data_IF_118206974962
#
_entry.id   IF_118206974962
#
_cell.length_a   1.000
_cell.length_b   1.000
_cell.length_c   1.000
_cell.angle_alpha   90.00
_cell.angle_beta   90.00
_cell.angle_gamma   90.00
#
_symmetry.space_group_name_H-M   'P 1'
#
loop_
_entity.id
_entity.type
_entity.pdbx_description
1 polymer ?
#
# COMPACT_ATOMS: atom_id res chain seq x y z
N UNK A 1 -16.10 5.84 -56.59
CA UNK A 1 -15.80 4.46 -56.35
C UNK A 1 -13.89 4.24 -55.51
N UNK A 2 -13.67 4.38 -54.54
CA UNK A 2 -12.26 4.30 -53.55
C UNK A 2 -12.47 3.50 -52.57
N UNK A 3 -11.33 2.34 -52.34
CA UNK A 3 -11.55 1.03 -52.18
C UNK A 3 -10.95 1.22 -50.53
N UNK A 4 -11.78 -0.04 -49.95
CA UNK A 4 -11.28 0.07 -48.22
C UNK A 4 -10.00 -0.37 -47.77
N UNK A 5 -9.91 0.25 -46.71
CA UNK A 5 -8.52 0.43 -45.84
C UNK A 5 -8.42 0.87 -44.94
N UNK A 6 -9.61 0.96 -43.88
CA UNK A 6 -9.56 1.72 -42.27
C UNK A 6 -8.90 0.94 -41.74
N UNK A 7 -8.15 0.10 -41.89
CA UNK A 7 -7.50 -0.93 -40.84
C UNK A 7 -6.33 -0.94 -40.78
N UNK A 8 -5.77 -0.50 -39.80
CA UNK A 8 -4.29 -0.56 -39.23
C UNK A 8 -3.16 0.80 -39.27
N UNK A 9 -3.90 1.77 -38.47
CA UNK A 9 -3.05 2.32 -37.63
C UNK A 9 -2.16 1.94 -36.47
N UNK A 10 -1.58 1.06 -36.55
CA UNK A 10 -0.99 0.68 -35.24
C UNK A 10 0.14 0.99 -34.57
N UNK A 11 0.28 2.40 -34.61
CA UNK A 11 0.71 3.37 -33.64
C UNK A 11 -0.06 4.56 -32.66
N UNK A 12 -0.73 4.00 -32.42
CA UNK A 12 -1.64 5.23 -31.11
C UNK A 12 -1.56 4.17 -30.08
N UNK A 13 -0.11 3.44 -29.87
CA UNK A 13 0.32 3.72 -28.02
C UNK A 13 0.14 5.11 -27.41
N UNK A 14 -0.82 5.51 -26.82
CA UNK A 14 -0.53 6.64 -26.50
C UNK A 14 0.53 6.13 -24.74
N UNK A 15 1.75 7.37 -25.12
CA UNK A 15 2.85 7.16 -24.22
C UNK A 15 2.25 7.60 -22.99
N UNK A 16 1.83 6.75 -22.09
CA UNK A 16 1.56 7.17 -20.19
C UNK A 16 3.08 8.12 -20.46
N UNK A 17 2.65 8.80 -20.02
CA UNK A 17 3.72 10.11 -19.13
C UNK A 17 4.17 9.53 -18.36
N UNK A 18 5.27 9.09 -18.35
CA UNK A 18 6.09 8.96 -16.99
C UNK A 18 6.56 9.83 -16.36
N UNK A 19 5.65 10.06 -15.22
CA UNK A 19 5.39 10.84 -14.30
C UNK A 19 6.88 11.28 -13.62
N UNK A 20 7.45 12.65 -14.09
CA UNK A 20 8.84 12.69 -13.15
C UNK A 20 8.52 12.40 -12.30
N UNK A 21 9.79 11.99 -11.34
CA UNK A 21 9.86 10.98 -10.04
C UNK A 21 9.90 12.98 -9.15
N UNK A 22 9.42 13.04 -8.09
CA UNK A 22 9.49 14.15 -7.32
C UNK A 22 10.60 14.68 -7.45
N UNK A 23 10.77 16.17 -7.30
CA UNK A 23 12.04 16.43 -7.21
C UNK A 23 12.66 16.46 -5.63
N UNK A 24 13.81 16.76 -5.03
CA UNK A 24 14.44 15.88 -3.82
C UNK A 24 14.04 16.15 -2.52
N UNK A 25 13.11 17.54 -2.65
CA UNK A 25 12.38 17.88 -1.66
C UNK A 25 10.58 18.24 -1.43
N UNK A 26 10.35 17.71 -2.69
CA UNK A 26 8.74 18.06 -2.46
C UNK A 26 7.71 16.61 -1.51
N UNK A 27 7.02 17.21 -0.85
CA UNK A 27 6.60 16.22 -0.01
C UNK A 27 5.91 15.01 -1.12
N UNK A 28 6.57 13.84 -0.59
CA UNK A 28 5.60 12.51 -1.57
C UNK A 28 4.27 11.96 -0.95
N UNK A 29 3.66 11.68 -2.07
CA UNK A 29 3.12 10.86 -1.83
C UNK A 29 3.44 9.46 -1.32
N UNK A 30 2.55 8.43 -0.45
CA UNK A 30 3.07 7.52 0.29
C UNK A 30 2.35 6.15 0.02
N UNK A 31 2.36 5.15 -0.22
CA UNK A 31 1.49 4.13 -0.45
C UNK A 31 1.40 3.56 1.12
N UNK A 32 0.26 3.70 1.21
CA UNK A 32 -0.56 2.92 2.45
C UNK A 32 -1.25 1.74 2.33
N UNK A 33 -0.86 0.57 3.29
CA UNK A 33 -1.64 -0.51 2.70
C UNK A 33 -2.71 -0.68 4.43
N UNK A 34 -3.46 -0.49 4.01
CA UNK A 34 -4.24 -0.94 5.75
C UNK A 34 -4.73 -2.35 5.81
N UNK A 35 -4.25 -3.46 6.75
CA UNK A 35 -4.66 -4.39 6.73
C UNK A 35 -5.29 -4.73 8.22
N UNK A 36 -6.47 -5.28 8.26
CA UNK A 36 -7.27 -5.67 9.72
C UNK A 36 -7.92 -7.42 10.10
N UNK A 37 -7.55 -7.78 11.10
CA UNK A 37 -8.69 -8.98 11.29
C UNK A 37 -9.64 -8.59 11.25
N UNK A 38 -10.66 -9.83 11.64
CA UNK A 38 -12.41 -9.00 11.60
C UNK A 38 -12.15 -8.38 13.32
N UNK A 39 -11.99 -9.12 14.26
CA UNK A 39 -12.22 -8.23 15.42
C UNK A 39 -11.64 -7.29 15.86
N UNK A 40 -10.50 -6.37 14.83
CA UNK A 40 -9.53 -5.53 14.70
C UNK A 40 -10.32 -4.49 13.84
N UNK A 41 -10.75 -4.46 12.89
CA UNK A 41 -11.73 -3.56 12.07
C UNK A 41 -12.01 -2.30 12.58
N UNK A 42 -13.14 -2.74 13.32
CA UNK A 42 -13.93 -0.93 14.13
C UNK A 42 -12.73 -0.50 14.88
N UNK A 43 -11.39 -0.84 15.27
CA UNK A 43 -10.44 -0.22 15.77
C UNK A 43 -9.67 0.47 14.70
N UNK A 44 -9.49 -0.21 13.65
CA UNK A 44 -9.06 0.13 12.35
C UNK A 44 -9.90 1.41 11.88
N UNK A 45 -11.16 1.41 11.36
CA UNK A 45 -12.00 2.14 11.52
C UNK A 45 -12.42 3.81 12.19
N UNK A 46 -12.05 3.71 13.52
CA UNK A 46 -12.05 4.29 14.45
C UNK A 46 -10.86 5.12 14.32
N UNK A 47 -9.49 4.13 14.24
CA UNK A 47 -7.99 4.84 13.45
C UNK A 47 -7.92 6.04 12.59
N UNK A 48 -8.55 5.53 11.38
CA UNK A 48 -8.90 5.95 10.14
C UNK A 48 -9.41 6.91 10.11
N UNK A 49 -10.47 7.21 10.71
CA UNK A 49 -11.43 8.29 10.81
C UNK A 49 -10.52 9.45 11.27
N UNK A 50 -9.90 8.77 12.63
CA UNK A 50 -9.14 10.55 13.09
C UNK A 50 -8.09 10.89 12.45
N UNK A 51 -7.78 10.06 11.62
CA UNK A 51 -6.55 11.05 10.65
C UNK A 51 -6.56 10.63 9.38
N UNK A 52 -8.02 10.81 8.61
CA UNK A 52 -8.88 10.51 7.40
C UNK A 52 -7.72 11.57 6.57
N UNK A 53 -8.18 13.00 7.02
CA UNK A 53 -7.23 13.90 6.24
C UNK A 53 -5.39 13.55 6.09
N UNK A 54 -5.08 12.92 6.75
CA UNK A 54 -3.42 12.43 6.84
C UNK A 54 -3.79 11.47 5.08
N UNK A 55 -4.65 10.25 5.42
CA UNK A 55 -4.56 8.80 5.06
C UNK A 55 -5.33 9.83 3.29
N UNK A 56 -6.49 10.71 3.37
CA UNK A 56 -6.40 11.36 2.05
C UNK A 56 -5.21 11.87 1.20
N UNK A 57 -4.22 11.99 1.36
CA UNK A 57 -2.96 12.35 0.94
C UNK A 57 -2.46 11.33 -0.10
N UNK A 58 -2.68 10.21 0.49
CA UNK A 58 -2.14 9.27 0.27
C UNK A 58 -2.38 8.38 -0.38
N UNK A 59 -1.79 7.18 -1.36
CA UNK A 59 -2.01 6.18 -2.12
C UNK A 59 -2.33 4.81 -0.84
N UNK A 60 -3.74 4.53 -0.87
CA UNK A 60 -4.52 3.68 -0.21
C UNK A 60 -4.48 2.40 -0.39
N UNK A 61 -4.25 1.33 -0.12
CA UNK A 61 -3.91 -0.22 -0.08
C UNK A 61 -5.04 -0.83 0.72
N UNK A 62 -6.32 -1.93 0.44
CA UNK A 62 -6.42 -2.62 1.88
C UNK A 62 -6.76 -3.78 1.05
N UNK A 63 -7.34 -4.54 2.04
CA UNK A 63 -7.70 -6.19 1.94
C UNK A 63 -9.36 -5.94 2.00
N UNK A 64 -9.81 -7.21 1.01
CA UNK A 64 -11.32 -6.88 1.05
C UNK A 64 -12.34 -5.99 2.03
N UNK A 65 -12.69 -7.30 2.95
CA UNK A 65 -13.89 -5.81 4.13
C UNK A 65 -13.43 -4.65 4.23
N UNK A 66 -11.62 -5.02 4.77
CA UNK A 66 -11.11 -3.46 5.73
C UNK A 66 -11.46 -2.39 4.94
N UNK A 67 -10.92 -2.29 3.18
CA UNK A 67 -11.44 -1.21 2.14
C UNK A 67 -12.23 -0.98 2.39
N UNK A 68 -13.21 -1.85 1.94
CA UNK A 68 -15.02 -1.55 1.88
C UNK A 68 -14.96 -0.58 2.69
N UNK A 69 -14.88 -1.48 4.17
CA UNK A 69 -15.61 -0.66 5.35
C UNK A 69 -15.04 0.85 5.34
N UNK A 70 -13.90 0.91 5.25
CA UNK A 70 -13.04 2.26 4.93
C UNK A 70 -13.35 3.55 4.18
N UNK A 71 -13.41 3.02 2.66
CA UNK A 71 -14.42 3.34 1.59
C UNK A 71 -15.54 4.23 1.82
N UNK A 72 -16.26 3.02 2.52
CA UNK A 72 -17.54 3.53 2.31
C UNK A 72 -17.86 3.95 3.77
N UNK A 73 -17.23 4.23 4.71
CA UNK A 73 -17.27 4.94 5.95
C UNK A 73 -16.81 6.49 5.91
N UNK A 74 -15.22 6.94 5.19
CA UNK A 74 -14.66 8.00 5.51
C UNK A 74 -14.35 8.52 3.69
N UNK A 75 -15.65 8.00 2.94
CA UNK A 75 -14.92 8.93 1.74
C UNK A 75 -13.50 8.56 1.25
N UNK A 76 -12.46 7.81 1.32
CA UNK A 76 -11.57 7.38 1.02
C UNK A 76 -11.28 6.58 -0.37
N UNK A 77 -10.31 7.05 -1.17
CA UNK A 77 -9.93 6.39 -2.33
C UNK A 77 -9.00 5.24 -2.12
N UNK A 78 -9.40 3.97 -1.94
CA UNK A 78 -9.08 2.83 -2.28
C UNK A 78 -8.48 1.81 -3.05
N UNK A 79 -7.39 1.23 -3.19
CA UNK A 79 -6.99 0.09 -4.27
C UNK A 79 -7.57 -1.16 -3.13
N UNK A 80 -8.56 -1.76 -3.60
CA UNK A 80 -9.29 -3.04 -2.50
C UNK A 80 -8.89 -4.32 -3.17
N UNK A 81 -7.88 -4.90 -2.30
CA UNK A 81 -7.53 -6.20 -2.73
C UNK A 81 -8.64 -7.61 -2.58
N UNK A 82 -8.10 -9.04 -2.72
CA UNK A 82 -9.00 -10.01 -1.81
C UNK A 82 -8.95 -9.86 -0.29
N UNK A 83 -9.55 -10.64 -0.07
CA UNK A 83 -9.46 -11.07 1.85
C UNK A 83 -8.28 -11.51 1.78
N UNK A 84 -7.85 -11.33 2.95
CA UNK A 84 -6.55 -12.00 3.50
C UNK A 84 -6.84 -13.51 3.55
N UNK A 85 -7.33 -14.14 3.63
CA UNK A 85 -7.66 -15.91 3.45
C UNK A 85 -7.82 -16.24 2.18
N UNK A 86 -8.16 -15.22 1.36
CA UNK A 86 -8.47 -15.65 -0.69
C UNK A 86 -7.02 -15.02 -0.70
N UNK A 87 -5.84 -14.53 -0.64
CA UNK A 87 -4.90 -14.31 -1.04
C UNK A 87 -4.02 -12.85 -0.84
N UNK A 88 -5.22 -11.67 -0.09
CA UNK A 88 -5.09 -10.34 -0.63
C UNK A 88 -3.86 -9.90 0.37
N UNK A 89 -3.50 -10.96 1.46
CA UNK A 89 -2.22 -10.19 1.72
C UNK A 89 -0.89 -10.73 1.12
N UNK A 90 -0.53 -11.85 0.13
CA UNK A 90 0.08 -12.14 -0.77
C UNK A 90 0.00 -10.99 -1.82
N UNK A 91 -0.97 -10.51 -2.23
CA UNK A 91 -1.41 -9.28 -3.31
C UNK A 91 -0.40 -8.09 -2.44
N UNK A 92 -0.97 -7.91 -1.22
CA UNK A 92 0.01 -6.37 -0.54
C UNK A 92 1.27 -6.87 -0.64
N UNK A 93 2.10 -8.25 -0.37
CA UNK A 93 3.28 -8.28 0.02
C UNK A 93 3.65 -8.16 -1.58
N UNK A 94 3.25 -8.38 -2.41
CA UNK A 94 3.90 -8.23 -4.10
C UNK A 94 3.95 -6.30 -4.00
N UNK A 95 3.06 -5.72 -3.82
CA UNK A 95 3.23 -4.25 -3.82
C UNK A 95 4.59 -3.87 -3.17
N UNK A 96 4.55 -4.16 -1.57
CA UNK A 96 5.69 -4.63 -0.85
C UNK A 96 6.82 -4.55 -1.65
N UNK A 97 7.19 -5.63 -2.39
CA UNK A 97 8.23 -6.06 -2.97
C UNK A 97 8.48 -5.40 -4.26
N UNK A 98 7.76 -4.67 -5.27
CA UNK A 98 6.83 -3.74 -6.03
C UNK A 98 7.80 -2.49 -5.62
N UNK A 99 7.87 -2.28 -4.20
CA UNK A 99 7.97 -0.04 -3.53
C UNK A 99 6.77 0.31 -3.92
N UNK A 100 5.52 -0.15 -4.26
CA UNK A 100 4.48 0.36 -4.31
C UNK A 100 3.65 0.79 -3.12
N UNK A 101 4.71 0.16 -1.61
CA UNK A 101 3.40 0.50 -0.39
C UNK A 101 5.12 0.84 0.37
N UNK A 102 4.97 1.76 1.05
CA UNK A 102 5.85 2.54 2.08
C UNK A 102 5.86 2.29 2.97
N UNK A 103 4.60 2.02 3.30
CA UNK A 103 3.89 1.85 5.22
C UNK A 103 3.02 0.50 5.49
N UNK A 104 2.70 -0.05 6.08
CA UNK A 104 2.07 -1.38 6.50
C UNK A 104 1.12 -0.72 7.91
N UNK A 105 0.28 -0.20 7.60
CA UNK A 105 -1.06 -0.86 9.12
C UNK A 105 -1.29 -2.14 9.31
N UNK A 106 -0.96 -2.97 9.89
CA UNK A 106 -1.49 -4.20 10.29
C UNK A 106 -2.23 -4.41 11.46
N UNK A 107 -3.47 -4.14 11.89
CA UNK A 107 -4.26 -4.51 12.66
C UNK A 107 -4.33 -5.91 13.56
N UNK A 108 -4.06 -6.89 13.35
CA UNK A 108 -4.04 -8.26 13.58
C UNK A 108 -4.32 -8.38 15.33
N UNK A 109 -5.51 -9.77 15.10
CA UNK A 109 -5.80 -10.34 16.39
C UNK A 109 -4.75 -11.21 17.13
N UNK A 110 -3.98 -10.78 18.41
CA UNK A 110 -3.56 -11.92 18.79
C UNK A 110 -3.88 -13.17 19.87
N UNK A 111 -5.25 -13.12 19.98
CA UNK A 111 -5.99 -14.16 20.82
C UNK A 111 -6.50 -15.29 20.29
N UNK A 112 -7.19 -14.42 18.70
CA UNK A 112 -7.74 -15.69 18.08
C UNK A 112 -6.97 -16.39 16.54
N UNK A 113 -6.43 -17.95 16.52
CA UNK A 113 -5.95 -18.29 15.37
C UNK A 113 -6.26 -17.78 14.54
N UNK A 114 -5.73 -17.72 13.36
CA UNK A 114 -5.97 -17.09 12.47
C UNK A 114 -5.59 -18.46 11.02
N UNK A 115 -6.93 -18.88 9.86
CA UNK A 115 -6.36 -19.92 9.35
C UNK A 115 -5.10 -19.74 8.03
N UNK A 116 -5.02 -18.46 7.73
CA UNK A 116 -3.57 -17.80 6.80
C UNK A 116 -2.59 -16.88 7.82
N UNK A 117 -2.61 -17.84 8.87
CA UNK A 117 -1.09 -17.38 10.23
C UNK A 117 -0.10 -17.24 9.33
N UNK A 118 0.60 -18.08 8.38
CA UNK A 118 1.87 -18.15 7.15
C UNK A 118 1.75 -17.37 6.77
N UNK A 119 0.51 -16.44 5.74
CA UNK A 119 0.59 -15.23 4.96
C UNK A 119 0.81 -13.93 5.66
N UNK A 120 -0.22 -14.06 7.30
CA UNK A 120 0.72 -12.90 7.74
C UNK A 120 2.38 -12.71 8.12
N UNK A 121 2.52 -14.11 8.65
CA UNK A 121 4.13 -13.73 9.08
C UNK A 121 4.89 -13.94 7.51
N UNK A 122 4.42 -13.99 6.43
CA UNK A 122 5.11 -13.66 5.11
C UNK A 122 4.96 -12.44 4.53
N UNK A 123 4.14 -11.73 5.04
CA UNK A 123 3.69 -10.54 4.78
C UNK A 123 4.87 -9.42 5.86
N UNK A 124 4.73 -9.72 7.01
CA UNK A 124 5.67 -8.85 7.89
C UNK A 124 7.19 -9.12 7.67
N UNK A 125 7.63 -10.31 7.17
CA UNK A 125 8.94 -10.91 6.82
C UNK A 125 9.32 -10.09 5.64
N UNK A 126 7.82 -9.69 4.73
CA UNK A 126 8.62 -9.13 3.88
C UNK A 126 8.64 -7.39 3.83
N UNK A 127 7.79 -6.71 4.56
CA UNK A 127 7.58 -5.38 5.02
C UNK A 127 9.54 -5.40 5.85
N UNK A 128 9.64 -6.52 6.20
CA UNK A 128 10.97 -6.07 7.52
C UNK A 128 12.11 -6.36 5.90
N UNK A 129 12.12 -7.04 5.11
CA UNK A 129 13.11 -7.33 4.26
C UNK A 129 12.78 -5.85 3.15
N UNK A 130 11.89 -5.27 3.45
CA UNK A 130 11.81 -3.88 2.33
C UNK A 130 11.93 -2.65 3.52
N UNK A 131 12.28 -2.81 4.23
CA UNK A 131 13.05 -2.20 5.26
C UNK A 131 12.01 -0.58 5.36
N UNK A 132 10.35 -1.34 5.83
CA UNK A 132 9.67 -0.26 5.15
C UNK A 132 8.64 0.05 6.94
N UNK A 133 8.55 0.92 6.99
CA UNK A 133 7.66 1.19 8.63
C UNK A 133 6.65 0.10 8.87
N UNK A 134 6.21 -0.58 9.90
CA UNK A 134 5.23 -1.99 9.99
C UNK A 134 4.68 -1.22 11.65
N UNK A 135 3.50 -0.63 11.58
CA UNK A 135 2.47 -0.82 12.77
C UNK A 135 1.36 -1.82 13.16
N UNK A 136 1.69 -2.62 14.25
CA UNK A 136 1.03 -3.81 14.15
C UNK A 136 0.14 -3.40 15.48
N UNK A 137 -0.15 -2.22 15.57
CA UNK A 137 -0.70 -1.99 16.51
C UNK A 137 -1.67 -0.57 16.78
N UNK A 138 -2.86 0.07 16.88
CA UNK A 138 -2.76 1.78 17.41
C UNK A 138 -1.90 2.19 17.70
N UNK A 139 -1.01 1.62 18.77
CA UNK A 139 -0.07 3.03 18.97
C UNK A 139 1.12 3.48 18.44
N UNK A 140 1.59 2.24 17.64
CA UNK A 140 2.63 2.31 16.71
C UNK A 140 1.84 3.17 15.41
N UNK A 141 0.96 2.82 14.81
CA UNK A 141 0.10 3.86 13.52
C UNK A 141 -0.08 5.00 14.16
N UNK A 142 -0.18 5.34 15.21
CA UNK A 142 -0.11 6.71 15.57
C UNK A 142 1.04 7.70 15.98
N UNK A 143 1.92 7.03 16.21
CA UNK A 143 3.54 7.50 16.47
C UNK A 143 4.29 7.60 14.43
N UNK A 144 3.73 6.57 14.20
CA UNK A 144 4.14 6.24 12.53
C UNK A 144 3.73 7.64 11.81
N UNK A 145 1.82 7.61 11.48
CA UNK A 145 1.25 8.45 11.08
C UNK A 145 1.20 9.92 11.27
N UNK A 146 1.99 10.50 12.38
CA UNK A 146 1.72 11.82 12.78
C UNK A 146 4.02 12.01 12.71
N UNK A 147 4.48 11.38 12.02
CA UNK A 147 5.70 11.39 11.89
C UNK A 147 6.36 12.32 10.59
N UNK A 148 6.98 13.37 10.67
CA UNK A 148 7.24 14.10 10.13
C UNK A 148 7.78 13.62 8.72
N UNK A 149 8.64 12.49 9.13
CA UNK A 149 9.13 11.98 7.64
C UNK A 149 8.13 11.13 6.80
N UNK A 150 7.06 10.62 7.20
CA UNK A 150 5.66 10.07 6.66
C UNK A 150 5.63 11.08 4.88
N UNK A 151 5.71 12.22 5.51
CA UNK A 151 5.67 13.15 4.47
C UNK A 151 7.04 13.75 3.63
N UNK A 152 8.46 13.90 4.51
CA UNK A 152 9.51 13.67 4.07
C UNK A 152 10.18 13.53 2.44
N UNK A 153 11.10 13.80 1.81
CA UNK A 153 11.43 13.50 0.45
C UNK A 153 12.18 12.04 1.09
N UNK A 154 12.57 11.42 0.25
CA UNK A 154 13.53 10.11 0.35
C UNK A 154 14.58 10.48 0.81
N UNK A 155 15.55 10.02 1.55
CA UNK A 155 17.01 10.42 1.96
C UNK A 155 17.66 9.81 0.85
N UNK A 156 18.45 10.64 0.59
CA UNK A 156 19.64 10.19 -0.62
C UNK A 156 20.38 9.09 -0.42
N UNK A 157 21.13 9.13 1.23
CA UNK A 157 21.93 8.35 1.58
C UNK A 157 21.59 7.05 1.98
N UNK A 158 19.94 6.74 2.71
CA UNK A 158 19.46 5.74 2.84
C UNK A 158 19.97 4.60 1.80
N UNK A 159 20.63 3.37 2.13
CA UNK A 159 21.13 2.46 1.24
C UNK A 159 19.79 1.66 0.88
N UNK A 160 19.45 1.39 -1.02
CA UNK A 160 18.49 0.53 -0.99
C UNK A 160 18.77 -1.16 -0.09
N UNK A 161 17.28 -1.56 -0.06
CA UNK A 161 17.33 -2.71 0.32
C UNK A 161 17.36 -3.55 -0.83
N UNK A 162 18.75 -4.03 -0.28
CA UNK A 162 19.46 -4.73 -1.97
C UNK A 162 18.60 -6.57 -2.15
N UNK A 163 17.66 -6.61 -1.01
CA UNK A 163 17.20 -7.95 -1.51
C UNK A 163 15.45 -7.19 -2.73
N UNK A 164 15.10 -6.58 -2.83
CA UNK A 164 14.50 -5.86 -4.05
C UNK A 164 14.75 -5.24 -5.22
N UNK A 165 16.13 -4.94 -5.20
CA UNK A 165 17.22 -4.30 -6.19
C UNK A 165 17.06 -5.17 -7.27
N UNK A 166 16.44 -4.49 -8.57
CA UNK A 166 16.48 -5.15 -10.30
C UNK A 166 17.73 -6.87 -10.19
N UNK A 167 16.83 -7.69 -10.21
CA UNK A 167 17.96 -8.49 -10.61
C UNK A 167 19.25 -8.11 -11.54
N UNK A 168 20.37 -7.55 -11.59
CA UNK A 168 20.91 -7.11 -12.56
C UNK A 168 21.02 -8.40 -13.78
N UNK A 169 20.81 -7.65 -14.87
CA UNK A 169 20.68 -8.09 -16.15
C UNK A 169 21.82 -8.40 -16.72
#
# INVERSE_FOLDING_TARGET
MTRPNDLLDPERHELREVSEAPGPHEPRERGIALVAHDRCKPEMLAWARIHRETLARHRLYATGTTGGILADELDLEIIRFRSGPLGGDQQIGSRIAEGDVDLLVFFWDPLSPQPHEPDVRALLRLAVLADIPVACNRATADFVITSPLLVAADDPDRPESPVFAPLAA
#
